data_IF_308709663044
#
_entry.id   IF_308709663044
#
_cell.length_a   1.000
_cell.length_b   1.000
_cell.length_c   1.000
_cell.angle_alpha   90.00
_cell.angle_beta   90.00
_cell.angle_gamma   90.00
#
_symmetry.space_group_name_H-M   'P 1'
#
loop_
_entity.id
_entity.type
_entity.pdbx_description
1 polymer ?
#
# COMPACT_ATOMS: atom_id res chain seq x y z
N UNK A 1 -42.89 -24.61 13.91
CA UNK A 1 -42.92 -25.14 12.58
C UNK A 1 -43.04 -23.85 12.10
N UNK A 2 -43.01 -23.56 11.34
CA UNK A 2 -41.66 -23.61 10.29
C UNK A 2 -40.56 -22.10 10.65
N UNK A 3 -39.90 -21.95 10.47
CA UNK A 3 -38.61 -21.97 9.73
C UNK A 3 -38.89 -21.18 8.42
N UNK A 4 -38.34 -19.74 8.90
CA UNK A 4 -37.38 -19.07 7.06
C UNK A 4 -36.12 -19.00 7.98
N UNK A 5 -35.02 -19.71 7.15
CA UNK A 5 -33.59 -18.90 7.10
C UNK A 5 -33.56 -18.75 5.93
N UNK A 6 -33.19 -17.21 5.88
CA UNK A 6 -32.14 -16.66 4.92
C UNK A 6 -31.20 -15.75 5.53
N UNK A 7 -29.84 -16.76 5.53
CA UNK A 7 -28.93 -16.41 4.92
C UNK A 7 -28.52 -14.84 5.00
N UNK A 8 -27.39 -14.53 5.58
CA UNK A 8 -25.91 -13.85 5.31
C UNK A 8 -26.01 -12.55 3.84
N UNK A 9 -25.25 -11.48 4.36
CA UNK A 9 -23.74 -10.99 4.67
C UNK A 9 -23.75 -9.91 5.11
N UNK A 10 -22.99 -9.37 5.51
CA UNK A 10 -21.78 -8.49 5.40
C UNK A 10 -21.67 -7.18 4.94
N UNK A 11 -23.00 -6.37 5.97
CA UNK A 11 -23.22 -4.99 6.28
C UNK A 11 -21.84 -4.38 7.46
N UNK A 12 -22.17 -5.02 8.30
CA UNK A 12 -21.11 -4.87 10.16
C UNK A 12 -19.86 -5.04 9.70
N UNK A 13 -19.11 -5.65 9.24
CA UNK A 13 -17.48 -6.12 9.23
C UNK A 13 -16.87 -4.60 8.27
N UNK A 14 -17.65 -4.11 7.95
CA UNK A 14 -16.91 -2.77 6.97
C UNK A 14 -16.75 -1.22 8.25
N UNK A 15 -17.50 -1.30 9.60
CA UNK A 15 -17.46 -0.72 10.77
C UNK A 15 -16.29 -0.98 11.71
N UNK A 16 -15.66 -1.62 11.62
CA UNK A 16 -14.46 -1.58 13.08
C UNK A 16 -12.96 -1.26 11.74
N UNK A 17 -12.99 -0.26 11.49
CA UNK A 17 -11.88 0.50 10.51
C UNK A 17 -12.17 1.66 11.31
N UNK A 18 -13.18 2.33 12.29
CA UNK A 18 -13.33 3.29 12.82
C UNK A 18 -12.34 4.49 14.01
N UNK A 19 -11.73 3.23 14.65
CA UNK A 19 -10.87 3.63 16.09
C UNK A 19 -9.37 2.99 15.94
N UNK A 20 -9.00 2.80 14.43
CA UNK A 20 -6.94 2.66 14.83
C UNK A 20 -6.59 3.57 13.20
N UNK A 21 -6.24 4.59 14.10
CA UNK A 21 -5.98 5.47 12.34
C UNK A 21 -4.88 5.36 11.54
N UNK A 22 -4.56 4.33 12.01
CA UNK A 22 -3.13 3.35 11.07
C UNK A 22 -3.30 2.56 9.97
N UNK A 23 -2.36 3.05 9.00
CA UNK A 23 -2.34 2.43 7.55
C UNK A 23 -1.88 0.92 7.44
N UNK A 24 -2.59 0.69 7.08
CA UNK A 24 -2.95 -1.04 6.96
C UNK A 24 -1.73 -1.46 5.64
N UNK A 25 -0.73 -2.18 5.44
CA UNK A 25 -0.75 -2.57 4.11
C UNK A 25 -0.65 -4.12 4.63
N UNK A 26 -1.04 -4.95 3.37
CA UNK A 26 -1.29 -6.60 2.93
C UNK A 26 -0.66 -6.97 1.80
N UNK A 27 -0.80 -7.89 1.52
CA UNK A 27 -1.45 -8.56 0.59
C UNK A 27 -2.65 -8.70 0.01
N UNK A 28 -3.02 -9.03 -1.71
CA UNK A 28 -4.38 -9.35 -2.43
C UNK A 28 -4.25 -10.93 -1.69
N UNK A 29 -5.69 -11.20 -1.97
CA UNK A 29 -5.87 -12.68 -1.79
C UNK A 29 -5.49 -13.58 -2.69
N UNK A 30 -5.01 -14.29 -2.38
CA UNK A 30 -4.23 -15.89 -3.05
C UNK A 30 -2.97 -15.70 -3.06
N UNK A 31 -1.83 -14.42 -2.63
CA UNK A 31 -0.82 -14.62 -1.84
C UNK A 31 -0.23 -15.36 -0.89
N UNK A 32 -0.52 -16.43 -1.05
CA UNK A 32 -0.65 -17.70 -0.20
C UNK A 32 0.33 -17.91 0.85
N UNK A 33 1.03 -17.56 1.94
CA UNK A 33 1.59 -18.06 3.05
C UNK A 33 2.41 -19.22 2.65
N UNK A 34 2.81 -19.54 1.43
CA UNK A 34 3.50 -20.96 1.91
C UNK A 34 5.31 -20.46 0.64
N UNK A 35 5.00 -19.27 -0.04
CA UNK A 35 5.76 -19.00 -0.97
C UNK A 35 6.62 -18.13 -0.16
N UNK A 36 6.42 -16.93 0.84
CA UNK A 36 6.62 -16.22 1.98
C UNK A 36 7.23 -15.76 3.00
N UNK A 37 7.25 -17.27 3.65
CA UNK A 37 7.35 -17.11 4.96
C UNK A 37 8.57 -16.39 5.53
N UNK A 38 9.65 -15.41 4.40
CA UNK A 38 10.81 -14.98 5.04
C UNK A 38 10.44 -13.38 4.61
N UNK A 39 9.48 -12.58 3.89
CA UNK A 39 8.55 -11.69 3.72
C UNK A 39 8.62 -11.07 4.57
N UNK A 40 9.13 -9.69 4.72
CA UNK A 40 8.70 -8.47 6.04
C UNK A 40 9.12 -7.25 5.84
N UNK A 41 7.96 -6.48 5.67
CA UNK A 41 7.92 -4.92 5.19
C UNK A 41 9.05 -4.22 6.95
N UNK A 42 9.89 -3.48 6.44
CA UNK A 42 10.42 -2.92 7.63
C UNK A 42 9.94 -1.10 8.09
N UNK A 43 10.22 -0.66 6.59
CA UNK A 43 10.04 0.73 6.98
C UNK A 43 9.33 1.17 5.47
N UNK A 44 8.72 1.98 5.70
CA UNK A 44 8.24 2.97 4.21
C UNK A 44 8.81 4.20 4.47
N UNK A 45 8.80 4.63 2.99
CA UNK A 45 9.40 5.99 1.97
C UNK A 45 8.53 6.34 1.90
N UNK A 46 8.34 7.63 1.28
CA UNK A 46 7.47 8.42 0.07
C UNK A 46 8.53 9.42 -0.88
N UNK A 47 8.30 8.70 -1.99
CA UNK A 47 9.10 9.56 -3.29
C UNK A 47 7.86 10.59 -3.33
N UNK A 48 9.04 12.11 -3.47
CA UNK A 48 8.10 13.27 -2.89
C UNK A 48 9.10 14.00 -4.66
N UNK A 49 7.92 15.13 -5.34
CA UNK A 49 8.50 16.03 -5.95
C UNK A 49 8.28 17.10 -6.33
N UNK A 50 9.05 18.16 -6.29
CA UNK A 50 8.66 19.17 -6.21
C UNK A 50 7.47 19.94 -7.22
N UNK A 51 6.39 20.57 -6.54
CA UNK A 51 5.36 20.92 -7.43
C UNK A 51 5.73 22.03 -8.65
N UNK A 52 6.94 23.39 -8.06
CA UNK A 52 7.32 23.47 -9.25
C UNK A 52 8.43 23.11 -10.38
N UNK A 53 8.27 21.71 -10.22
CA UNK A 53 9.45 21.12 -11.52
C UNK A 53 10.88 21.53 -10.85
N UNK A 54 11.24 21.67 -9.55
CA UNK A 54 12.59 21.20 -8.95
C UNK A 54 12.85 20.02 -8.93
N UNK A 55 14.09 19.34 -7.85
CA UNK A 55 14.13 18.12 -7.60
C UNK A 55 13.18 17.42 -7.22
N UNK A 56 13.21 15.91 -7.09
CA UNK A 56 12.35 15.06 -6.12
C UNK A 56 13.69 14.78 -4.72
N UNK A 57 12.68 13.85 -4.00
CA UNK A 57 13.31 13.69 -2.84
C UNK A 57 12.57 12.06 -2.11
N UNK A 58 13.43 11.49 -0.89
CA UNK A 58 12.65 10.28 -0.74
C UNK A 58 12.52 10.82 0.58
N UNK A 59 11.86 10.57 1.48
CA UNK A 59 11.34 11.04 2.80
C UNK A 59 10.49 9.59 3.80
N UNK A 60 12.05 9.64 4.68
CA UNK A 60 12.27 8.19 5.41
C UNK A 60 10.15 8.87 6.43
N UNK A 61 9.77 7.99 6.66
CA UNK A 61 8.48 8.32 7.23
C UNK A 61 8.86 7.31 8.61
N UNK A 62 9.04 5.91 8.90
CA UNK A 62 9.23 5.25 9.84
C UNK A 62 9.32 3.54 9.66
N UNK A 63 9.86 3.13 11.33
CA UNK A 63 9.28 1.51 10.93
C UNK A 63 7.65 1.06 10.66
N UNK A 64 7.64 -0.04 10.46
CA UNK A 64 6.42 -0.89 10.18
C UNK A 64 5.95 -1.71 11.63
N UNK A 65 5.35 -1.99 11.99
CA UNK A 65 4.68 -2.89 13.25
C UNK A 65 3.78 -4.00 12.33
N UNK A 66 4.33 -5.43 12.23
CA UNK A 66 3.62 -6.45 12.06
C UNK A 66 2.32 -6.36 13.03
N UNK A 67 1.16 -7.05 12.16
CA UNK A 67 -0.52 -7.34 12.76
C UNK A 67 -0.02 -8.44 13.86
N UNK A 68 -0.88 -8.08 15.16
CA UNK A 68 -1.06 -9.29 15.81
C UNK A 68 -2.07 -10.43 15.38
N UNK A 69 -3.07 -9.97 14.41
CA UNK A 69 -4.00 -10.98 13.60
C UNK A 69 -3.25 -11.68 12.55
N UNK A 70 -2.25 -11.55 11.68
CA UNK A 70 -1.32 -11.96 10.68
C UNK A 70 0.04 -11.67 10.40
N UNK A 71 1.19 -12.37 10.14
CA UNK A 71 2.36 -11.62 10.48
C UNK A 71 2.40 -11.83 8.63
N UNK A 72 1.48 -11.31 7.71
CA UNK A 72 1.65 -10.95 6.19
C UNK A 72 0.90 -9.33 6.31
N UNK A 73 0.31 -8.45 7.31
CA UNK A 73 -0.42 -7.32 7.48
C UNK A 73 0.89 -6.15 8.33
N UNK A 74 0.72 -5.70 8.10
CA UNK A 74 1.64 -4.06 8.31
C UNK A 74 0.80 -2.73 8.53
N UNK A 75 0.85 -2.70 10.38
CA UNK A 75 0.77 -1.15 10.40
C UNK A 75 1.58 0.30 10.61
N UNK A 76 1.18 0.74 9.90
CA UNK A 76 1.95 2.18 9.79
C UNK A 76 0.62 2.98 11.00
N UNK A 77 1.65 3.78 11.70
CA UNK A 77 1.01 4.23 12.94
C UNK A 77 0.67 5.92 12.17
N UNK A 78 -0.44 6.45 12.18
CA UNK A 78 -0.58 7.57 11.37
C UNK A 78 -0.08 8.72 11.33
N UNK A 79 0.23 9.06 13.16
CA UNK A 79 1.33 10.19 13.21
C UNK A 79 2.80 10.10 12.72
N UNK A 80 3.31 9.19 12.44
CA UNK A 80 4.43 9.22 11.60
C UNK A 80 4.26 10.08 10.54
N UNK A 81 3.48 10.14 9.66
CA UNK A 81 2.96 10.88 8.01
C UNK A 81 2.44 12.38 8.65
N UNK A 82 2.41 12.18 9.90
CA UNK A 82 1.29 13.80 9.89
C UNK A 82 2.92 14.44 10.72
N UNK A 83 4.00 14.34 10.72
CA UNK A 83 5.18 14.68 11.18
C UNK A 83 6.02 15.57 10.05
N UNK A 84 5.32 15.60 9.03
CA UNK A 84 6.04 15.41 7.28
C UNK A 84 5.86 17.37 7.11
N UNK A 85 6.14 17.93 7.79
CA UNK A 85 5.87 19.82 7.79
C UNK A 85 6.67 20.17 6.68
N UNK A 86 7.77 19.85 6.05
CA UNK A 86 8.83 20.40 5.72
C UNK A 86 8.36 19.89 3.88
N UNK A 87 7.65 19.04 3.44
CA UNK A 87 7.79 18.64 2.55
C UNK A 87 6.41 19.06 2.13
N UNK A 88 5.26 19.70 2.36
CA UNK A 88 4.22 20.40 2.50
C UNK A 88 3.61 20.43 0.80
N UNK A 89 4.55 21.16 0.46
CA UNK A 89 4.83 21.87 -0.93
C UNK A 89 5.22 20.72 -2.34
N UNK A 90 5.35 19.84 -1.87
CA UNK A 90 5.87 18.77 -2.97
C UNK A 90 4.25 17.63 -3.30
N UNK A 91 4.24 17.07 -4.38
CA UNK A 91 3.96 16.60 -4.94
C UNK A 91 4.39 14.39 -4.56
N UNK A 92 3.67 13.75 -4.10
CA UNK A 92 3.92 12.42 -3.95
C UNK A 92 3.99 11.35 -5.32
N UNK A 93 5.12 11.27 -5.46
CA UNK A 93 5.21 10.30 -7.14
C UNK A 93 5.30 8.83 -6.88
N UNK A 94 5.57 8.40 -5.23
CA UNK A 94 5.19 7.22 -5.27
C UNK A 94 5.84 6.41 -3.96
N UNK A 95 5.87 5.59 -3.02
CA UNK A 95 6.30 4.67 -2.25
C UNK A 95 7.48 3.93 -2.46
N UNK A 96 8.43 3.29 -1.48
CA UNK A 96 9.25 2.43 -1.47
C UNK A 96 8.99 1.84 -0.05
N UNK A 97 9.06 0.35 -0.44
CA UNK A 97 8.55 -0.40 1.20
C UNK A 97 10.15 -1.51 1.00
N UNK A 98 10.57 -0.82 2.08
CA UNK A 98 11.57 -1.65 2.62
C UNK A 98 11.69 -2.78 3.52
N UNK A 99 12.21 -3.91 2.94
CA UNK A 99 11.86 -4.93 4.03
C UNK A 99 13.22 -6.39 3.71
N UNK A 100 12.29 -7.46 3.46
CA UNK A 100 13.25 -8.52 2.95
C UNK A 100 12.40 -9.29 2.33
N UNK A 101 12.94 -9.73 0.32
CA UNK A 101 11.87 -10.73 -0.51
C UNK A 101 13.24 -11.54 -0.52
N UNK A 102 12.70 -12.60 -0.41
CA UNK A 102 13.75 -13.75 -0.55
C UNK A 102 13.27 -14.41 -1.96
N UNK A 103 14.40 -14.38 -2.75
CA UNK A 103 14.47 -15.87 -3.99
C UNK A 103 14.16 -14.63 -5.10
N UNK A 104 13.84 -15.32 -5.89
CA UNK A 104 13.80 -14.81 -7.57
C UNK A 104 11.93 -14.73 -7.15
N UNK A 105 11.51 -13.12 -7.57
CA UNK A 105 9.63 -13.41 -7.18
C UNK A 105 9.59 -12.33 -8.75
N UNK A 106 8.01 -13.29 -8.66
CA UNK A 106 7.53 -11.84 -9.83
C UNK A 106 5.90 -11.33 -8.64
N UNK A 107 5.67 -9.92 -9.56
CA UNK A 107 4.54 -9.35 -9.22
C UNK A 107 3.57 -8.87 -10.17
N UNK A 108 2.21 -9.85 -9.41
CA UNK A 108 1.22 -9.73 -10.63
C UNK A 108 1.10 -8.03 -11.30
N UNK A 109 0.83 -7.20 -12.58
CA UNK A 109 0.51 -5.98 -12.64
C UNK A 109 -0.50 -5.55 -13.16
N UNK A 110 -1.37 -6.62 -12.90
CA UNK A 110 -3.07 -6.23 -13.54
C UNK A 110 -3.53 -6.97 -12.44
N UNK A 111 -4.15 -6.19 -11.45
CA UNK A 111 -5.02 -6.62 -10.21
C UNK A 111 -5.38 -6.06 -9.51
N UNK A 112 -7.01 -5.97 -9.76
CA UNK A 112 -7.72 -4.92 -9.93
C UNK A 112 -8.25 -4.84 -8.03
N UNK A 113 -8.24 -5.75 -7.04
CA UNK A 113 -8.10 -5.89 -5.66
C UNK A 113 -6.63 -5.41 -5.08
N UNK A 114 -5.94 -4.80 -5.89
CA UNK A 114 -4.86 -4.40 -5.23
C UNK A 114 -4.51 -3.08 -5.61
N UNK A 115 -3.20 -2.07 -4.84
CA UNK A 115 -3.18 -0.74 -5.11
C UNK A 115 -3.14 0.03 -4.29
N UNK A 116 -3.39 1.23 -4.02
CA UNK A 116 -3.02 2.35 -3.48
C UNK A 116 -4.15 3.05 -2.39
N UNK A 117 -5.22 2.90 -1.40
CA UNK A 117 -6.59 3.59 -1.04
C UNK A 117 -6.23 4.69 -0.42
N UNK A 118 -6.99 5.58 -0.56
CA UNK A 118 -7.09 6.97 -0.15
C UNK A 118 -8.66 6.93 -0.20
N UNK A 119 -8.70 7.49 1.53
CA UNK A 119 -10.02 7.85 2.27
C UNK A 119 -11.33 8.29 0.64
N UNK A 120 -12.35 7.86 1.08
CA UNK A 120 -14.10 7.64 0.12
C UNK A 120 -14.06 8.08 -0.94
N UNK A 121 -13.06 8.53 -2.03
CA UNK A 121 -12.67 9.10 -3.25
C UNK A 121 -11.33 8.79 -3.69
N UNK A 122 -10.46 8.67 -3.99
CA UNK A 122 -9.39 8.34 -4.94
C UNK A 122 -8.57 6.84 -4.42
N UNK A 123 -8.51 6.47 -5.58
CA UNK A 123 -7.64 5.20 -5.26
C UNK A 123 -6.42 4.79 -6.28
N UNK A 124 -5.26 4.19 -6.54
CA UNK A 124 -4.53 4.10 -7.32
C UNK A 124 -4.42 2.68 -8.00
N UNK A 125 -5.48 2.36 -8.35
CA UNK A 125 -5.41 0.49 -8.51
C UNK A 125 -4.24 -0.26 -8.86
N UNK A 126 -3.70 -1.07 -9.16
CA UNK A 126 -2.79 -2.26 -9.53
C UNK A 126 -3.09 -2.59 -10.94
N UNK A 127 -3.29 -1.83 -11.82
CA UNK A 127 -4.05 -2.04 -13.06
C UNK A 127 -2.81 -0.98 -14.11
N UNK A 128 -2.26 -0.95 -14.97
CA UNK A 128 -1.78 -0.82 -15.65
C UNK A 128 -2.54 -0.33 -16.97
N UNK A 129 -3.42 -0.52 -17.14
CA UNK A 129 -4.61 -0.29 -18.48
C UNK A 129 -5.67 0.75 -17.79
N UNK A 130 -5.27 1.01 -16.53
CA UNK A 130 -6.21 2.28 -16.09
C UNK A 130 -5.48 3.70 -15.74
N UNK A 131 -6.30 4.56 -16.86
CA UNK A 131 -6.03 5.74 -16.59
C UNK A 131 -5.33 6.70 -15.55
N UNK A 132 -5.40 5.83 -14.31
CA UNK A 132 -4.85 6.74 -13.11
C UNK A 132 -4.65 4.94 -12.69
N UNK A 133 -2.83 5.18 -12.12
CA UNK A 133 -2.73 3.25 -11.30
C UNK A 133 -1.77 3.60 -10.76
N UNK A 134 -1.32 2.57 -9.82
CA UNK A 134 0.02 2.09 -9.13
C UNK A 134 0.65 0.81 -10.01
N UNK A 135 2.07 1.42 -10.30
CA UNK A 135 2.79 0.14 -10.66
C UNK A 135 3.78 -0.08 -9.44
N UNK A 136 3.82 -1.40 -9.38
CA UNK A 136 4.60 -2.68 -8.79
C UNK A 136 6.18 -2.78 -9.27
N UNK A 137 7.19 -2.83 -8.89
CA UNK A 137 8.29 -3.03 -9.04
C UNK A 137 9.55 -3.23 -8.08
N UNK A 138 9.63 -4.55 -8.22
CA UNK A 138 10.60 -4.93 -7.30
C UNK A 138 12.22 -4.24 -8.01
N UNK A 139 12.72 -3.56 -6.67
CA UNK A 139 13.92 -2.75 -7.31
C UNK A 139 15.50 -3.69 -7.01
N UNK A 140 15.02 -4.73 -6.02
CA UNK A 140 16.41 -5.29 -5.37
C UNK A 140 15.26 -6.43 -4.20
N UNK A 141 16.08 -6.90 -3.64
CA UNK A 141 15.89 -8.06 -2.84
C UNK A 141 15.65 -7.42 -1.45
N UNK A 142 15.28 -6.15 -0.98
CA UNK A 142 14.91 -5.17 -0.13
C UNK A 142 13.44 -4.34 -0.73
N UNK A 143 13.99 -3.55 -1.47
CA UNK A 143 13.17 -2.91 -1.86
C UNK A 143 12.05 -2.78 -2.90
N UNK A 144 10.82 -2.99 -2.42
CA UNK A 144 9.61 -2.86 -3.43
C UNK A 144 9.16 -0.71 -3.83
N UNK A 145 9.04 -0.54 -4.79
CA UNK A 145 9.23 0.66 -5.35
C UNK A 145 7.40 0.81 -5.83
N UNK A 146 6.34 1.36 -5.10
CA UNK A 146 4.97 1.95 -5.99
C UNK A 146 4.85 3.23 -6.76
N UNK A 147 4.82 3.05 -8.20
CA UNK A 147 4.99 4.23 -8.71
C UNK A 147 3.64 4.64 -8.98
N UNK A 148 3.03 6.11 -9.15
CA UNK A 148 1.91 6.74 -8.68
C UNK A 148 2.01 7.43 -10.54
N UNK A 149 1.14 6.76 -11.31
CA UNK A 149 0.79 7.16 -12.39
C UNK A 149 -0.45 8.05 -13.03
N UNK A 150 -1.20 8.54 -13.97
CA UNK A 150 -0.03 9.18 -14.37
C UNK A 150 0.58 10.98 -13.47
N UNK A 151 1.31 11.50 -13.47
CA UNK A 151 2.49 12.43 -12.79
C UNK A 151 1.02 13.73 -12.36
N UNK A 152 -0.02 14.01 -13.11
CA UNK A 152 -1.12 14.95 -13.15
C UNK A 152 -1.87 15.16 -11.81
N UNK A 153 -2.14 13.61 -12.04
CA UNK A 153 -2.86 12.95 -10.84
C UNK A 153 -2.65 12.85 -9.34
N UNK A 154 -1.43 12.76 -9.56
CA UNK A 154 -0.76 13.08 -8.00
C UNK A 154 -1.42 13.46 -6.75
N UNK A 155 -1.29 13.03 -5.62
CA UNK A 155 -1.45 13.69 -4.44
C UNK A 155 -0.32 15.19 -3.97
N UNK A 156 -0.88 16.18 -3.34
CA UNK A 156 -0.09 16.29 -2.60
C UNK A 156 0.68 16.22 -1.22
N UNK A 157 1.45 15.66 -0.73
CA UNK A 157 2.04 15.09 0.78
C UNK A 157 1.13 15.92 1.41
N UNK A 158 0.60 16.71 1.56
CA UNK A 158 -0.21 17.21 2.65
C UNK A 158 -1.49 16.44 2.84
N UNK A 159 -2.30 16.26 1.53
CA UNK A 159 -3.28 15.48 0.91
C UNK A 159 -2.94 14.21 1.32
N UNK A 160 -1.65 13.77 1.25
CA UNK A 160 -1.42 12.07 0.95
C UNK A 160 -1.77 11.54 2.34
N UNK A 161 -0.50 12.36 3.37
CA UNK A 161 -0.41 12.01 5.13
C UNK A 161 -2.09 11.74 5.54
N UNK A 162 -3.20 12.37 5.25
CA UNK A 162 -4.30 12.61 5.68
C UNK A 162 -5.47 11.58 5.23
N UNK A 163 -5.21 11.13 4.06
CA UNK A 163 -6.17 10.31 3.26
C UNK A 163 -5.81 9.03 2.97
N UNK A 164 -4.52 8.34 3.15
CA UNK A 164 -3.82 7.15 2.65
C UNK A 164 -3.95 6.02 3.84
N UNK A 165 -4.87 4.86 3.89
CA UNK A 165 -5.97 4.07 4.46
C UNK A 165 -5.09 2.71 4.54
N UNK A 166 -4.34 2.33 3.09
CA UNK A 166 -4.08 0.70 2.75
C UNK A 166 -3.65 0.62 1.74
N UNK A 167 -2.56 -0.32 1.58
CA UNK A 167 -1.83 -0.06 0.46
C UNK A 167 -1.87 -1.96 0.52
N UNK A 168 -2.40 -2.26 -0.62
CA UNK A 168 -2.74 -3.64 -0.99
C UNK A 168 -1.63 -4.27 -1.76
N UNK A 169 -0.53 -4.63 -2.14
CA UNK A 169 0.42 -5.54 -2.84
C UNK A 169 -0.17 -6.64 -3.58
N UNK A 170 0.09 -6.66 -5.31
CA UNK A 170 -0.70 -7.38 -5.95
C UNK A 170 0.34 -9.36 -5.42
N UNK A 171 -0.43 -9.97 -6.16
CA UNK A 171 0.04 -11.20 -5.80
C UNK A 171 1.74 -11.45 -6.21
N UNK A 172 2.18 -11.93 -5.53
CA UNK A 172 3.81 -12.28 -5.68
C UNK A 172 3.38 -13.58 -5.99
N UNK A 173 4.89 -13.81 -7.20
CA UNK A 173 4.70 -15.49 -7.06
C UNK A 173 6.35 -16.02 -6.70
N UNK A 174 6.65 -16.83 -6.50
CA UNK A 174 8.44 -17.40 -6.43
C UNK A 174 8.84 -17.84 -7.57
N UNK A 175 9.96 -17.24 -8.73
CA UNK A 175 10.21 -18.56 -9.56
C UNK A 175 11.28 -19.50 -8.84
N UNK A 176 10.51 -21.02 -9.38
CA UNK A 176 11.68 -22.06 -8.78
C UNK A 176 12.38 -22.27 -10.25
N UNK A 177 13.49 -21.11 -9.67
CA UNK A 177 14.49 -21.49 -11.23
C UNK A 177 15.90 -23.21 -10.27
#
# INVERSE_FOLDING_TARGET
MISEIFKTMNAIQFFQWGLNNNVEITFSEGGSLNSFSNFSIRSINILVERIDGGSGARVQIGKLTPSAKSPLIWGLKRELLLNLNEYLDYMVSGLELEGTFEGSIIIEDDEESAGVFFNYKNRFPAEKKKTIHSSFERIDNQTLSINFLPKEKRLTLKDFRKQLTKIVIPKVYRLFI
#
